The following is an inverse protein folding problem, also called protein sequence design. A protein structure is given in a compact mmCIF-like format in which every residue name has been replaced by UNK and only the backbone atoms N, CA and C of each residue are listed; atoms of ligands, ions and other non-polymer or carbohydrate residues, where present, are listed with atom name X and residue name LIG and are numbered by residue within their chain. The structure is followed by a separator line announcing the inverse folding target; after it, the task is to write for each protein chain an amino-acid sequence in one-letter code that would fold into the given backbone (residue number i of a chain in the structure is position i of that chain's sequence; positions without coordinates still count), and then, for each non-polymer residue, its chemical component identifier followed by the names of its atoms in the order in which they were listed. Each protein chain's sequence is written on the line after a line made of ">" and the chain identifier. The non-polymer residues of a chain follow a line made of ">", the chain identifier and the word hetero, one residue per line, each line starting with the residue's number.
data_IF_701019102486
#
_entry.id   IF_701019102486
#
_cell.length_a   1.000
_cell.length_b   1.000
_cell.length_c   1.000
_cell.angle_alpha   90.00
_cell.angle_beta   90.00
_cell.angle_gamma   90.00
#
_symmetry.space_group_name_H-M   'P 1'
#
loop_
_entity.id
_entity.type
_entity.pdbx_description
1 polymer ?
#
# COMPACT_ATOMS: atom_id res chain seq x y z
N UNK A 1 -27.53 26.68 57.59
CA UNK A 1 -27.22 26.23 55.89
C UNK A 1 -27.46 27.00 54.92
N UNK A 2 -26.49 28.15 55.35
CA UNK A 2 -25.92 29.33 54.33
C UNK A 2 -24.89 29.24 53.55
N UNK A 3 -24.79 28.91 52.51
CA UNK A 3 -23.63 28.85 51.53
C UNK A 3 -24.15 28.33 49.73
N UNK A 4 -25.28 27.35 49.72
CA UNK A 4 -25.52 26.56 48.72
C UNK A 4 -26.18 27.39 47.34
N UNK A 5 -27.25 28.18 48.08
CA UNK A 5 -27.73 29.00 47.40
C UNK A 5 -27.16 30.23 46.37
N UNK A 6 -27.49 30.74 45.05
CA UNK A 6 -27.16 31.92 44.52
C UNK A 6 -27.58 33.35 44.74
N UNK A 7 -26.55 34.05 45.18
CA UNK A 7 -26.68 35.38 45.67
C UNK A 7 -27.63 36.18 44.83
N UNK A 8 -27.42 35.48 43.40
CA UNK A 8 -28.18 36.32 42.34
C UNK A 8 -29.94 36.13 42.40
N UNK A 9 -30.51 34.65 42.23
CA UNK A 9 -31.27 34.36 42.20
C UNK A 9 -32.21 33.44 42.92
N UNK A 10 -31.17 33.41 44.29
CA UNK A 10 -31.60 32.55 45.68
C UNK A 10 -31.95 30.63 44.86
N UNK A 11 -31.96 30.77 43.81
CA UNK A 11 -31.80 28.83 43.49
C UNK A 11 -30.29 28.28 43.93
N UNK A 12 -30.65 27.04 43.99
CA UNK A 12 -29.34 26.61 44.19
C UNK A 12 -27.98 26.28 43.62
N UNK A 13 -26.79 26.63 43.71
CA UNK A 13 -25.86 27.08 42.67
C UNK A 13 -25.42 25.47 41.52
N UNK A 14 -26.08 25.79 40.39
CA UNK A 14 -25.46 24.42 39.61
C UNK A 14 -24.06 24.01 40.25
N UNK A 15 -22.80 24.83 40.61
CA UNK A 15 -21.46 24.16 41.04
C UNK A 15 -21.37 24.83 42.15
N UNK A 16 -21.51 24.31 43.32
CA UNK A 16 -21.81 25.35 44.90
C UNK A 16 -20.16 25.47 45.22
N UNK A 17 -18.85 24.56 44.75
CA UNK A 17 -17.65 25.23 45.15
C UNK A 17 -17.06 25.99 44.39
N UNK A 18 -17.69 26.38 43.27
CA UNK A 18 -17.19 27.23 42.23
C UNK A 18 -18.20 28.51 42.01
N UNK A 19 -19.10 28.48 42.99
CA UNK A 19 -20.73 29.69 42.84
C UNK A 19 -20.58 29.69 41.88
N UNK A 20 -21.00 29.13 40.90
CA UNK A 20 -21.89 29.31 39.35
C UNK A 20 -22.97 28.74 39.27
N UNK A 21 -23.68 29.56 38.93
CA UNK A 21 -25.13 29.04 38.82
C UNK A 21 -25.51 29.57 37.02
N UNK A 22 -26.34 28.45 36.57
CA UNK A 22 -26.31 28.01 35.04
C UNK A 22 -27.62 29.08 34.47
N UNK A 23 -28.54 29.35 35.31
CA UNK A 23 -29.65 30.37 35.04
C UNK A 23 -29.27 31.71 34.93
N UNK A 24 -28.46 32.09 35.78
CA UNK A 24 -28.18 33.19 36.14
C UNK A 24 -26.61 33.72 35.06
N UNK A 25 -25.72 33.14 34.43
CA UNK A 25 -24.93 33.00 33.48
C UNK A 25 -24.94 32.82 32.18
N UNK A 26 -26.22 32.18 32.32
CA UNK A 26 -27.10 31.88 31.00
C UNK A 26 -27.68 33.62 30.76
N UNK A 27 -28.25 33.90 31.58
CA UNK A 27 -29.01 35.04 31.73
C UNK A 27 -27.84 36.28 31.67
N UNK A 28 -27.08 36.23 32.00
CA UNK A 28 -26.03 37.42 31.48
C UNK A 28 -25.49 37.44 30.04
N UNK A 29 -25.14 35.93 29.65
CA UNK A 29 -24.55 35.52 28.09
C UNK A 29 -25.88 36.43 27.83
N UNK A 30 -27.26 36.13 27.41
CA UNK A 30 -28.23 36.04 26.76
C UNK A 30 -28.18 37.93 26.50
N UNK A 31 -27.90 38.80 27.90
CA UNK A 31 -28.32 40.08 28.22
C UNK A 31 -26.91 40.77 27.07
N UNK A 32 -25.65 40.33 26.84
CA UNK A 32 -24.24 40.93 26.41
C UNK A 32 -24.37 40.38 24.88
N UNK A 33 -25.39 39.64 24.52
CA UNK A 33 -25.52 39.23 22.88
C UNK A 33 -25.20 40.34 21.38
N UNK A 34 -25.68 41.13 22.01
CA UNK A 34 -25.37 42.63 21.30
C UNK A 34 -23.93 42.91 20.67
N UNK A 35 -22.49 42.58 21.93
CA UNK A 35 -21.70 42.28 21.07
C UNK A 35 -20.59 41.49 20.54
N UNK A 36 -21.39 40.19 20.19
CA UNK A 36 -20.64 39.12 19.66
C UNK A 36 -22.27 38.68 17.98
N UNK A 37 -22.49 40.10 17.43
CA UNK A 37 -23.51 39.27 16.30
C UNK A 37 -22.43 38.96 14.84
N UNK A 38 -22.65 38.29 14.39
CA UNK A 38 -22.14 37.97 13.16
C UNK A 38 -22.60 38.65 11.95
N UNK A 39 -23.32 39.40 12.20
CA UNK A 39 -24.35 39.93 10.98
C UNK A 39 -25.30 39.16 10.06
N UNK A 40 -25.11 37.66 10.83
CA UNK A 40 -26.12 36.69 10.10
C UNK A 40 -27.14 36.02 11.04
N UNK A 41 -27.73 36.39 11.06
CA UNK A 41 -29.29 35.56 12.25
C UNK A 41 -29.02 34.26 12.24
N UNK A 42 -28.89 33.38 11.11
CA UNK A 42 -28.56 31.93 11.60
C UNK A 42 -27.64 31.33 12.24
N UNK A 43 -26.87 32.41 12.05
CA UNK A 43 -25.30 32.11 12.71
C UNK A 43 -25.47 32.61 14.34
N UNK A 44 -25.70 33.73 14.36
CA UNK A 44 -26.25 33.94 15.76
C UNK A 44 -26.76 33.50 16.57
N UNK A 45 -28.39 33.24 15.72
CA UNK A 45 -29.21 32.10 16.62
C UNK A 45 -28.30 30.44 17.01
N UNK A 46 -27.57 30.28 16.31
CA UNK A 46 -26.69 28.77 16.51
C UNK A 46 -25.55 29.09 17.61
N UNK A 47 -25.02 30.59 17.59
CA UNK A 47 -23.94 30.80 18.82
C UNK A 47 -25.00 30.66 20.14
N UNK A 48 -26.19 32.12 19.91
CA UNK A 48 -26.77 31.48 21.46
C UNK A 48 -27.42 30.17 21.57
N UNK A 49 -27.74 29.27 20.56
CA UNK A 49 -27.89 27.93 21.19
C UNK A 49 -26.74 27.02 22.01
N UNK A 50 -26.08 27.55 21.46
CA UNK A 50 -24.33 26.66 21.86
C UNK A 50 -23.88 27.17 23.53
N UNK A 51 -24.54 28.69 23.82
CA UNK A 51 -24.14 29.29 24.74
C UNK A 51 -25.32 29.00 26.02
N UNK A 52 -26.26 28.34 25.71
CA UNK A 52 -27.64 27.83 26.53
C UNK A 52 -27.20 26.37 27.11
N UNK A 53 -26.33 25.65 26.01
CA UNK A 53 -25.92 24.56 26.23
C UNK A 53 -25.03 24.49 27.58
N UNK A 54 -24.14 25.03 27.72
CA UNK A 54 -23.23 25.41 28.90
C UNK A 54 -23.86 24.89 30.30
N UNK A 55 -23.54 24.22 31.28
CA UNK A 55 -23.84 23.04 31.93
C UNK A 55 -22.62 22.91 33.34
N UNK A 56 -21.69 23.58 33.43
CA UNK A 56 -20.64 23.66 34.40
C UNK A 56 -19.59 24.80 34.54
N UNK A 57 -18.85 25.45 35.15
CA UNK A 57 -18.12 26.32 34.83
C UNK A 57 -16.72 26.26 34.43
N UNK A 58 -16.28 24.96 33.94
CA UNK A 58 -15.19 24.55 33.15
C UNK A 58 -16.08 24.78 32.14
N UNK A 59 -16.71 24.86 31.44
CA UNK A 59 -17.23 24.98 29.67
C UNK A 59 -16.58 26.30 29.45
N UNK A 60 -16.00 26.08 28.09
CA UNK A 60 -15.76 27.64 27.41
C UNK A 60 -16.96 27.92 26.87
N UNK A 61 -17.04 29.37 26.72
CA UNK A 61 -17.90 30.40 25.99
C UNK A 61 -17.83 29.82 24.65
N UNK A 62 -18.64 29.39 23.21
CA UNK A 62 -18.92 29.38 22.92
C UNK A 62 -19.11 30.73 21.73
N UNK A 63 -18.41 31.60 20.66
CA UNK A 63 -18.40 33.16 20.57
C UNK A 63 -18.33 33.23 19.39
N UNK A 64 -18.96 34.32 18.65
CA UNK A 64 -18.03 34.86 17.48
C UNK A 64 -17.09 35.64 17.75
N UNK A 65 -15.70 34.85 16.99
CA UNK A 65 -15.00 35.65 17.06
C UNK A 65 -14.48 36.52 15.98
N UNK A 66 -14.06 38.12 16.30
CA UNK A 66 -13.53 38.92 14.64
C UNK A 66 -12.31 38.57 14.60
N UNK A 67 -12.33 38.46 13.14
CA UNK A 67 -10.83 37.83 12.64
C UNK A 67 -9.69 38.36 12.78
N UNK A 68 -10.02 39.59 13.04
CA UNK A 68 -8.83 40.57 13.25
C UNK A 68 -8.24 40.38 14.51
N UNK A 69 -8.88 39.09 15.46
CA UNK A 69 -8.25 38.57 16.62
C UNK A 69 -7.42 37.50 16.45
N UNK A 70 -7.42 36.98 15.36
CA UNK A 70 -5.99 36.01 15.10
C UNK A 70 -4.96 36.49 14.63
N UNK A 71 -3.73 36.22 15.09
CA UNK A 71 -2.46 36.78 14.99
C UNK A 71 -1.63 35.28 14.52
N UNK A 72 -0.57 35.94 14.03
CA UNK A 72 0.05 35.10 13.30
C UNK A 72 -0.54 33.65 12.63
N UNK A 73 -1.24 34.11 11.36
CA UNK A 73 -1.58 32.99 10.52
C UNK A 73 -1.03 32.18 9.75
N UNK A 74 -0.76 31.31 9.66
CA UNK A 74 0.14 30.33 9.15
C UNK A 74 -0.87 28.92 8.48
N UNK A 75 -0.65 29.22 7.19
CA UNK A 75 -1.47 27.94 6.46
C UNK A 75 -0.45 26.39 6.71
N UNK A 76 -1.29 25.64 7.06
CA UNK A 76 -0.96 24.54 8.08
C UNK A 76 -1.04 23.36 6.43
N UNK A 77 -1.83 23.36 6.11
CA UNK A 77 -2.61 22.25 4.64
C UNK A 77 -3.43 22.54 4.16
N UNK A 78 -3.54 22.55 2.37
CA UNK A 78 -4.60 22.85 1.78
C UNK A 78 -4.87 21.53 1.29
N UNK A 79 -6.00 21.02 0.96
CA UNK A 79 -6.68 19.87 -0.50
C UNK A 79 -7.83 20.98 -0.87
N UNK A 80 -8.42 20.06 -1.72
CA UNK A 80 -10.06 20.24 -2.12
C UNK A 80 -10.67 20.54 -1.45
N UNK A 81 -10.61 19.83 -0.52
CA UNK A 81 -12.18 19.54 0.87
C UNK A 81 -11.73 20.99 1.88
N UNK A 82 -10.80 21.38 2.34
CA UNK A 82 -10.44 22.66 3.26
C UNK A 82 -8.76 22.84 3.24
N UNK A 83 -8.91 24.08 3.73
CA UNK A 83 -7.85 24.84 4.44
C UNK A 83 -7.69 24.70 5.62
N UNK A 84 -6.63 24.22 6.73
CA UNK A 84 -6.21 24.68 8.16
C UNK A 84 -5.23 25.50 8.32
N UNK A 85 -5.41 26.66 8.94
CA UNK A 85 -4.37 27.11 9.67
C UNK A 85 -4.34 27.31 10.75
N UNK A 86 -2.92 27.21 11.09
CA UNK A 86 -2.36 27.69 12.56
C UNK A 86 -2.61 29.10 13.02
N UNK A 87 -3.24 29.62 13.99
CA UNK A 87 -3.43 30.79 14.45
C UNK A 87 -3.12 30.95 15.96
N UNK A 88 -3.14 32.42 16.46
CA UNK A 88 -2.68 32.87 17.87
C UNK A 88 -4.20 33.63 18.04
N UNK A 89 -4.78 33.10 18.98
CA UNK A 89 -6.22 34.04 19.37
C UNK A 89 -5.90 35.04 20.36
N UNK A 90 -6.02 36.49 19.72
CA UNK A 90 -5.16 37.59 20.78
C UNK A 90 -5.60 37.85 22.27
N UNK A 91 -7.56 37.28 22.54
CA UNK A 91 -7.61 37.75 23.61
C UNK A 91 -8.11 36.41 24.47
N UNK A 92 -8.18 35.27 23.91
CA UNK A 92 -8.19 33.65 24.21
C UNK A 92 -9.26 33.70 24.32
N UNK A 93 -10.07 31.96 25.21
CA UNK A 93 -11.30 32.10 25.22
C UNK A 93 -11.87 32.63 26.58
N UNK A 94 -12.98 32.61 26.49
CA UNK A 94 -13.58 33.12 27.69
C UNK A 94 -13.81 32.13 28.93
N UNK A 95 -13.16 32.05 30.21
CA UNK A 95 -13.44 30.84 30.75
C UNK A 95 -13.74 31.30 32.61
N UNK A 96 -14.18 30.34 32.92
CA UNK A 96 -14.96 31.01 34.36
C UNK A 96 -13.40 31.10 35.55
N UNK A 97 -13.44 32.03 35.77
CA UNK A 97 -12.28 32.03 37.30
C UNK A 97 -13.16 31.64 38.28
N UNK A 98 -12.63 30.64 39.08
CA UNK A 98 -13.17 30.40 40.27
C UNK A 98 -12.79 31.69 41.37
N UNK A 99 -11.60 32.54 41.49
CA UNK A 99 -10.86 33.10 42.57
C UNK A 99 -12.42 34.59 42.15
N UNK A 100 -12.21 34.81 41.14
CA UNK A 100 -13.35 35.79 40.48
C UNK A 100 -14.61 36.04 40.51
N UNK A 101 -15.19 34.90 40.61
CA UNK A 101 -16.36 34.49 40.01
C UNK A 101 -16.96 34.95 39.23
N UNK A 102 -16.69 35.16 37.97
CA UNK A 102 -16.72 35.97 36.95
C UNK A 102 -15.93 35.18 35.48
N UNK A 103 -16.71 35.47 34.41
CA UNK A 103 -15.54 35.49 33.18
C UNK A 103 -14.79 35.83 32.53
N UNK A 104 -13.57 35.56 32.70
CA UNK A 104 -12.30 36.25 32.31
C UNK A 104 -12.00 35.83 31.06
N UNK A 105 -11.11 36.58 30.17
CA UNK A 105 -10.07 36.41 29.44
C UNK A 105 -8.87 35.90 29.58
N UNK A 106 -8.37 35.24 30.02
CA UNK A 106 -7.12 35.31 30.79
C UNK A 106 -5.80 34.88 29.52
N UNK A 107 -5.35 36.11 29.03
CA UNK A 107 -3.81 35.57 28.13
C UNK A 107 -2.86 35.24 28.43
N UNK A 108 -2.77 34.88 30.01
CA UNK A 108 -1.48 35.11 30.30
C UNK A 108 -1.19 33.51 31.26
N UNK A 109 -2.06 32.83 31.28
CA UNK A 109 -2.07 31.40 32.42
C UNK A 109 -1.95 30.31 30.70
N UNK A 110 -2.58 31.09 29.54
CA UNK A 110 -2.23 30.09 28.06
C UNK A 110 -1.17 30.83 27.31
N UNK A 111 0.03 30.20 27.65
CA UNK A 111 0.91 31.04 26.67
C UNK A 111 0.31 30.44 24.84
N UNK A 112 -0.37 31.37 24.36
CA UNK A 112 -0.98 31.11 23.21
C UNK A 112 -1.40 30.07 22.69
N UNK A 113 -2.61 29.53 23.36
CA UNK A 113 -3.12 28.35 22.41
C UNK A 113 -3.08 28.31 20.97
N UNK A 114 -2.02 27.73 20.32
CA UNK A 114 -2.25 27.69 18.69
C UNK A 114 -3.54 27.31 18.48
N UNK A 115 -4.65 27.68 17.73
CA UNK A 115 -5.93 27.22 17.44
C UNK A 115 -5.70 26.69 15.80
N UNK A 116 -6.60 25.70 15.73
CA UNK A 116 -7.00 25.64 14.36
C UNK A 116 -7.97 26.16 13.59
N UNK A 117 -7.68 26.92 12.65
CA UNK A 117 -8.77 27.44 11.46
C UNK A 117 -9.27 26.67 10.53
N UNK A 118 -10.38 26.03 10.28
CA UNK A 118 -10.61 25.24 9.58
C UNK A 118 -11.75 26.05 8.52
N UNK A 119 -11.09 26.30 7.66
CA UNK A 119 -12.18 26.51 6.20
C UNK A 119 -12.20 25.48 5.31
N UNK A 120 -13.76 25.33 5.02
CA UNK A 120 -14.15 24.01 4.33
C UNK A 120 -14.82 24.54 3.44
N UNK A 121 -14.20 24.27 1.95
CA UNK A 121 -14.88 24.76 0.56
C UNK A 121 -15.69 23.71 0.20
N UNK A 122 -16.63 23.77 -0.52
CA UNK A 122 -17.50 23.88 -1.68
C UNK A 122 -18.72 23.96 -0.56
N UNK A 123 -18.87 24.12 0.64
CA UNK A 123 -20.08 24.04 1.14
C UNK A 123 -21.39 25.49 0.84
N UNK A 124 -22.50 25.08 0.39
CA UNK A 124 -23.56 25.72 -0.51
C UNK A 124 -24.13 26.74 0.41
N UNK A 125 -24.39 26.96 1.61
CA UNK A 125 -24.79 27.35 2.42
C UNK A 125 -24.60 27.46 3.94
N UNK A 126 -24.99 28.10 5.01
CA UNK A 126 -24.90 28.43 6.10
C UNK A 126 -25.16 27.21 6.56
N UNK A 127 -26.48 26.40 6.49
CA UNK A 127 -26.84 25.05 6.96
C UNK A 127 -25.99 24.26 7.18
N UNK A 128 -25.29 23.92 5.90
CA UNK A 128 -24.46 22.89 5.60
C UNK A 128 -22.98 23.40 6.52
N UNK A 129 -22.56 24.55 6.59
CA UNK A 129 -21.46 25.01 7.50
C UNK A 129 -22.22 24.22 9.14
N UNK A 130 -23.47 24.94 9.38
CA UNK A 130 -23.74 24.85 11.30
C UNK A 130 -23.72 22.95 10.89
N UNK A 131 -24.20 22.62 9.75
CA UNK A 131 -24.05 21.35 10.36
C UNK A 131 -22.36 20.24 10.31
N UNK A 132 -21.64 21.08 9.71
CA UNK A 132 -20.01 20.72 9.66
C UNK A 132 -20.04 20.79 11.38
N UNK A 133 -20.36 22.09 12.26
CA UNK A 133 -19.56 22.37 13.67
C UNK A 133 -20.47 21.05 14.29
N UNK A 134 -21.80 20.79 14.30
CA UNK A 134 -22.26 19.51 14.90
C UNK A 134 -21.67 18.43 14.97
N UNK A 135 -20.83 17.92 13.80
CA UNK A 135 -20.26 16.92 13.51
C UNK A 135 -18.97 17.19 14.13
N UNK A 136 -18.40 18.33 13.95
CA UNK A 136 -17.06 18.08 14.33
C UNK A 136 -16.73 18.82 15.93
N UNK A 137 -18.35 18.71 16.83
CA UNK A 137 -18.72 18.87 18.24
C UNK A 137 -18.09 17.76 19.35
N UNK A 138 -18.25 16.33 18.49
CA UNK A 138 -18.30 15.32 18.88
C UNK A 138 -16.93 15.32 18.95
N UNK A 139 -15.40 15.48 18.54
CA UNK A 139 -14.42 14.86 18.53
C UNK A 139 -13.24 15.95 18.73
N UNK A 140 -14.08 17.55 18.78
CA UNK A 140 -13.10 18.45 18.66
C UNK A 140 -13.80 19.68 19.94
N UNK A 141 -12.94 20.47 20.93
CA UNK A 141 -13.37 21.48 21.27
C UNK A 141 -13.31 22.90 20.25
N UNK A 142 -14.30 23.28 19.90
CA UNK A 142 -14.96 24.45 19.30
C UNK A 142 -15.04 25.89 19.94
N UNK A 143 -14.35 26.71 20.19
CA UNK A 143 -14.15 28.04 20.89
C UNK A 143 -15.11 28.96 20.26
N UNK A 144 -16.10 28.64 18.82
CA UNK A 144 -16.42 29.89 17.96
C UNK A 144 -16.17 29.54 16.24
N UNK A 145 -17.33 30.79 16.25
CA UNK A 145 -17.24 30.62 14.01
C UNK A 145 -16.54 32.56 14.59
N UNK A 146 -15.81 32.40 13.08
CA UNK A 146 -15.39 33.65 12.25
C UNK A 146 -15.68 33.63 10.86
N UNK A 147 -15.42 34.44 9.94
CA UNK A 147 -15.47 34.83 8.99
C UNK A 147 -14.35 35.57 8.12
N UNK A 148 -13.95 35.10 7.02
CA UNK A 148 -12.92 35.71 6.21
C UNK A 148 -13.35 37.35 5.83
N UNK A 149 -13.25 38.37 6.53
CA UNK A 149 -13.09 39.20 5.90
C UNK A 149 -13.57 39.73 4.35
N UNK A 150 -12.15 39.13 3.70
CA UNK A 150 -12.01 39.49 2.38
C UNK A 150 -13.15 37.82 1.41
N UNK A 151 -12.90 37.26 1.70
CA UNK A 151 -13.38 35.99 0.89
C UNK A 151 -15.14 35.61 1.18
N UNK A 152 -15.21 36.41 2.84
CA UNK A 152 -16.91 36.11 3.23
C UNK A 152 -17.02 34.63 3.26
N UNK A 153 -16.07 33.63 3.63
CA UNK A 153 -16.42 32.37 3.66
C UNK A 153 -16.20 31.76 6.02
N UNK A 154 -17.27 30.99 6.09
CA UNK A 154 -17.38 30.97 7.29
C UNK A 154 -16.11 29.89 7.68
N UNK A 155 -15.81 30.33 9.10
CA UNK A 155 -14.02 29.58 9.56
C UNK A 155 -14.71 28.77 11.00
N UNK A 156 -14.35 27.96 11.25
CA UNK A 156 -14.63 26.77 12.62
C UNK A 156 -13.25 27.29 13.47
N UNK A 157 -13.34 27.85 14.61
CA UNK A 157 -12.04 28.05 15.55
C UNK A 157 -12.33 26.78 16.45
N UNK A 158 -10.79 25.87 16.55
CA UNK A 158 -11.05 24.79 17.11
C UNK A 158 -9.68 24.56 17.96
N UNK A 159 -9.84 23.95 19.04
CA UNK A 159 -8.64 23.62 19.32
C UNK A 159 -7.97 22.04 18.38
N UNK A 160 -6.94 21.81 18.31
CA UNK A 160 -6.40 20.61 17.91
C UNK A 160 -6.32 19.00 18.64
N UNK A 161 -7.21 18.49 18.29
CA UNK A 161 -6.89 17.26 18.83
C UNK A 161 -6.06 16.14 17.97
N UNK A 162 -5.21 15.48 18.72
CA UNK A 162 -4.40 14.63 18.24
C UNK A 162 -4.92 13.32 18.13
N UNK A 163 -5.93 12.79 18.12
CA UNK A 163 -6.45 11.87 18.02
C UNK A 163 -7.01 11.89 16.57
N UNK A 164 -7.86 12.76 16.45
CA UNK A 164 -8.72 13.11 14.93
C UNK A 164 -8.49 14.09 14.14
N UNK A 165 -8.71 13.65 12.76
CA UNK A 165 -8.39 14.47 11.38
C UNK A 165 -9.08 15.63 11.59
N UNK A 166 -8.55 16.75 11.85
CA UNK A 166 -9.33 17.66 11.68
C UNK A 166 -9.53 18.26 10.01
N UNK A 167 -9.38 17.80 8.69
CA UNK A 167 -10.22 17.81 7.62
C UNK A 167 -11.09 17.42 7.52
N UNK A 168 -11.40 15.43 8.07
CA UNK A 168 -12.27 14.79 7.50
C UNK A 168 -13.24 14.40 9.42
N UNK A 169 -13.16 14.44 10.64
CA UNK A 169 -12.78 14.35 11.93
C UNK A 169 -13.55 13.60 12.20
N UNK A 170 -12.34 11.98 11.28
CA UNK A 170 -12.22 11.03 11.28
C UNK A 170 -10.48 10.11 12.44
N UNK A 171 -10.88 9.34 13.24
CA UNK A 171 -10.12 8.85 14.03
C UNK A 171 -9.15 8.83 13.09
N UNK A 172 -7.37 8.80 13.00
CA UNK A 172 -6.32 8.38 12.51
C UNK A 172 -6.18 7.36 12.71
N UNK A 173 -6.15 6.67 11.75
CA UNK A 173 -5.22 5.39 11.55
C UNK A 173 -4.26 5.08 12.28
N UNK A 174 -3.12 5.82 12.12
CA UNK A 174 -2.26 6.12 12.57
C UNK A 174 -1.98 7.57 13.34
N UNK A 175 -1.73 7.39 14.73
CA UNK A 175 -1.90 8.72 15.29
C UNK A 175 -0.69 9.59 15.21
N UNK A 176 0.74 8.97 15.83
CA UNK A 176 2.11 9.22 15.72
C UNK A 176 2.54 9.70 14.33
N UNK A 177 2.08 8.97 13.42
CA UNK A 177 1.99 10.22 12.10
C UNK A 177 1.28 10.96 11.08
N UNK A 178 0.25 11.22 12.20
CA UNK A 178 -0.95 12.02 11.69
C UNK A 178 -1.50 11.57 10.40
N UNK A 179 -1.56 10.32 10.18
CA UNK A 179 -1.73 9.41 8.84
C UNK A 179 -3.42 8.85 9.04
N UNK A 180 -4.32 9.97 8.19
CA UNK A 180 -6.07 9.62 8.07
C UNK A 180 -5.99 8.57 6.79
N UNK A 181 -6.05 7.29 6.94
CA UNK A 181 -6.54 6.51 5.48
C UNK A 181 -7.56 7.85 4.88
N UNK A 182 -9.07 8.09 5.83
CA UNK A 182 -9.97 8.36 4.44
C UNK A 182 -9.20 9.50 3.73
N UNK A 183 -8.97 10.39 4.51
CA UNK A 183 -8.02 11.45 3.52
C UNK A 183 -7.12 10.97 3.00
N UNK A 184 -6.39 10.45 2.43
CA UNK A 184 -4.92 9.77 1.90
C UNK A 184 -5.77 8.67 0.80
N UNK A 185 -6.50 7.79 1.18
CA UNK A 185 -7.21 7.20 0.11
C UNK A 185 -8.40 7.92 -0.64
N UNK A 186 -8.59 9.04 -0.45
CA UNK A 186 -9.39 10.03 -1.41
C UNK A 186 -8.45 10.96 -2.60
N UNK A 187 -7.41 11.23 -1.87
CA UNK A 187 -6.35 12.13 -2.77
C UNK A 187 -5.35 10.71 -3.74
N UNK A 188 -5.66 9.62 -3.33
CA UNK A 188 -5.35 8.85 -4.23
C UNK A 188 -6.40 8.21 -5.86
N UNK A 189 -7.13 7.92 -5.14
CA UNK A 189 -8.26 7.92 -6.47
C UNK A 189 -8.35 8.88 -7.08
N UNK A 190 -7.75 10.06 -6.80
CA UNK A 190 -8.15 11.54 -7.48
C UNK A 190 -7.44 11.60 -8.58
N UNK A 191 -7.13 12.06 -9.91
CA UNK A 191 -6.48 12.76 -10.75
C UNK A 191 -5.38 11.77 -11.97
N UNK A 192 -5.95 10.72 -12.01
CA UNK A 192 -5.43 9.49 -12.92
C UNK A 192 -6.59 8.66 -13.84
N UNK A 193 -6.49 8.17 -14.52
CA UNK A 193 -7.11 7.45 -15.40
C UNK A 193 -6.35 6.37 -16.16
N UNK A 194 -6.68 5.11 -17.16
CA UNK A 194 -5.97 4.13 -17.59
C UNK A 194 -6.71 4.42 -19.09
N UNK A 195 -7.87 4.97 -18.92
CA UNK A 195 -8.73 4.92 -19.98
C UNK A 195 -9.50 3.43 -20.27
N UNK A 196 -9.46 2.17 -19.29
CA UNK A 196 -9.87 1.83 -19.33
C UNK A 196 -10.49 1.53 -17.64
N UNK A 197 -12.40 1.63 -17.60
CA UNK A 197 -13.15 1.25 -16.51
C UNK A 197 -12.46 0.53 -15.72
N UNK A 198 -12.40 -0.69 -16.16
CA UNK A 198 -12.50 -2.27 -15.51
C UNK A 198 -10.68 -1.84 -14.66
N UNK A 199 -9.88 -1.61 -15.28
CA UNK A 199 -8.95 -1.15 -14.66
C UNK A 199 -8.54 -0.24 -13.72
N UNK A 200 -9.42 0.72 -13.86
CA UNK A 200 -9.52 2.36 -13.09
C UNK A 200 -10.27 1.66 -11.46
N UNK A 201 -11.25 0.76 -11.75
CA UNK A 201 -11.90 0.10 -10.56
C UNK A 201 -11.45 -0.52 -9.87
N UNK A 202 -10.42 -1.62 -10.09
CA UNK A 202 -9.32 -2.10 -9.81
C UNK A 202 -8.36 -1.77 -9.19
N UNK A 203 -7.90 -0.87 -9.41
CA UNK A 203 -6.70 0.16 -9.26
C UNK A 203 -7.26 1.20 -7.68
N UNK A 204 -8.45 1.52 -7.61
CA UNK A 204 -9.07 2.13 -6.52
C UNK A 204 -9.07 1.14 -5.60
N UNK A 205 -9.92 -0.15 -5.78
CA UNK A 205 -10.15 -1.25 -4.82
C UNK A 205 -8.97 -1.04 -4.13
N UNK A 206 -7.89 -1.80 -5.10
CA UNK A 206 -6.25 -1.54 -4.34
C UNK A 206 -6.09 -0.67 -3.41
N UNK A 207 -6.08 0.71 -3.96
CA UNK A 207 -5.92 1.65 -2.99
C UNK A 207 -6.99 1.93 -2.07
N UNK A 208 -7.84 1.21 -1.99
CA UNK A 208 -9.07 1.27 -0.49
C UNK A 208 -8.67 0.36 0.30
N UNK A 209 -7.73 -0.47 -0.10
CA UNK A 209 -7.78 -2.00 0.75
C UNK A 209 -6.17 -1.55 1.37
N UNK A 210 -5.35 -0.43 1.30
CA UNK A 210 -4.23 0.41 2.07
C UNK A 210 -5.00 1.00 3.68
N UNK A 211 -4.35 0.50 4.72
CA UNK A 211 -4.52 0.34 5.90
C UNK A 211 -3.40 1.25 6.70
N UNK A 212 -2.29 1.13 6.56
CA UNK A 212 -1.27 2.08 6.75
C UNK A 212 -0.28 2.61 6.07
N UNK A 213 0.19 3.93 6.32
CA UNK A 213 1.04 4.75 5.87
C UNK A 213 2.31 3.89 5.12
N UNK A 214 2.69 2.28 5.49
CA UNK A 214 3.88 1.87 5.19
C UNK A 214 3.46 0.78 4.19
N UNK A 215 2.23 0.70 3.93
CA UNK A 215 2.02 -0.55 2.88
C UNK A 215 1.98 0.56 1.48
N UNK A 216 2.56 -0.33 0.04
CA UNK A 216 2.71 -0.16 -1.17
C UNK A 216 1.50 0.44 -1.64
N UNK A 217 1.74 1.65 -2.45
CA UNK A 217 0.03 2.52 -3.28
C UNK A 217 0.28 1.89 -4.57
N UNK A 218 -0.35 1.17 -4.64
CA UNK A 218 -0.99 0.79 -6.20
C UNK A 218 -1.29 1.30 -6.72
N UNK A 219 -1.10 1.68 -7.81
CA UNK A 219 -1.16 2.69 -8.92
C UNK A 219 -1.02 2.75 -10.27
N UNK A 220 -1.73 3.58 -11.27
CA UNK A 220 -1.58 3.46 -12.96
C UNK A 220 -0.24 4.23 -12.68
N UNK A 221 0.67 3.59 -13.66
CA UNK A 221 1.78 4.24 -14.10
C UNK A 221 1.95 4.18 -15.74
N UNK A 222 2.21 5.34 -15.56
CA UNK A 222 2.20 6.08 -17.45
C UNK A 222 3.49 5.33 -18.29
N UNK A 223 3.35 4.58 -19.41
CA UNK A 223 4.61 3.79 -19.43
C UNK A 223 5.91 4.39 -20.03
N UNK A 224 5.66 5.80 -20.59
CA UNK A 224 6.55 6.81 -20.23
C UNK A 224 7.59 6.55 -19.29
N UNK A 225 7.30 6.72 -18.66
CA UNK A 225 8.11 6.55 -16.99
C UNK A 225 8.88 5.34 -16.77
N UNK A 226 8.90 4.48 -17.55
CA UNK A 226 9.87 3.17 -17.83
C UNK A 226 11.05 3.68 -18.68
N UNK A 227 12.49 3.56 -17.91
CA UNK A 227 13.50 3.61 -18.65
C UNK A 227 13.98 2.12 -19.37
N UNK A 228 15.04 2.02 -20.28
CA UNK A 228 15.96 1.35 -20.07
C UNK A 228 15.58 -0.33 -20.42
N UNK A 229 13.73 -0.09 -21.03
CA UNK A 229 13.55 -1.15 -21.25
C UNK A 229 14.11 -2.05 -21.93
N UNK A 230 14.34 -3.28 -21.21
CA UNK A 230 15.12 -4.60 -21.97
C UNK A 230 14.73 -5.84 -21.34
N UNK A 231 14.41 -6.94 -22.79
CA UNK A 231 13.80 -8.00 -22.51
C UNK A 231 14.74 -9.25 -21.79
N UNK A 232 14.17 -9.28 -20.74
CA UNK A 232 14.52 -10.77 -20.06
C UNK A 232 14.18 -11.69 -20.02
N UNK A 233 12.99 -12.24 -20.65
CA UNK A 233 12.41 -13.72 -21.06
C UNK A 233 11.63 -13.67 -21.55
N UNK A 234 11.00 -14.43 -22.88
CA UNK A 234 9.68 -14.17 -23.52
C UNK A 234 9.58 -15.83 -23.77
N UNK A 235 8.41 -15.99 -23.39
CA UNK A 235 7.55 -17.82 -23.94
C UNK A 235 6.05 -17.20 -24.74
N UNK A 236 5.56 -18.30 -24.91
CA UNK A 236 4.35 -18.37 -25.54
C UNK A 236 2.93 -17.18 -24.45
N UNK A 237 3.41 -17.15 -23.46
CA UNK A 237 2.29 -17.05 -22.47
C UNK A 237 2.31 -15.10 -21.96
N UNK A 238 4.22 -15.11 -22.12
CA UNK A 238 4.24 -13.55 -21.29
C UNK A 238 5.54 -13.34 -21.57
N UNK A 239 6.01 -11.81 -21.71
CA UNK A 239 6.83 -11.73 -22.31
C UNK A 239 7.51 -10.83 -20.75
N UNK A 240 8.79 -11.08 -20.28
CA UNK A 240 9.37 -10.36 -18.94
C UNK A 240 10.45 -9.65 -19.27
N UNK A 241 10.44 -8.24 -18.96
CA UNK A 241 10.94 -6.94 -19.11
C UNK A 241 11.77 -6.35 -17.73
N UNK A 242 12.81 -6.14 -17.77
CA UNK A 242 13.52 -5.54 -17.23
C UNK A 242 13.46 -3.90 -17.11
N UNK A 243 13.05 -2.72 -16.45
CA UNK A 243 13.13 -1.29 -16.39
C UNK A 243 13.28 -0.97 -15.42
N UNK A 244 13.98 0.62 -15.52
CA UNK A 244 14.12 1.19 -14.41
C UNK A 244 12.83 2.73 -14.68
N UNK A 245 12.00 2.49 -12.96
CA UNK A 245 11.30 3.70 -13.20
C UNK A 245 11.93 5.11 -13.06
N UNK A 246 11.18 6.15 -13.75
CA UNK A 246 12.15 7.32 -13.40
C UNK A 246 11.27 7.67 -12.16
N UNK A 247 10.11 7.90 -11.66
CA UNK A 247 9.95 8.46 -10.29
C UNK A 247 9.94 7.80 -9.28
N UNK A 248 9.43 6.62 -9.41
CA UNK A 248 9.31 5.53 -8.44
C UNK A 248 8.42 5.44 -7.63
N UNK A 249 8.01 4.41 -6.82
CA UNK A 249 7.04 4.38 -6.27
C UNK A 249 6.32 5.26 -5.42
N UNK A 250 5.14 5.67 -4.96
CA UNK A 250 4.67 6.52 -4.28
C UNK A 250 5.08 6.03 -2.86
N UNK A 251 5.34 6.58 -1.74
CA UNK A 251 5.89 6.30 0.10
C UNK A 251 5.69 7.43 0.61
N UNK A 252 4.74 7.29 1.62
CA UNK A 252 4.10 8.17 2.83
C UNK A 252 5.77 8.58 3.64
N UNK A 253 5.87 10.08 3.80
CA UNK A 253 6.98 10.63 4.21
C UNK A 253 6.66 11.01 5.82
N UNK A 254 7.17 10.32 6.51
CA UNK A 254 6.91 11.23 8.32
C UNK A 254 6.95 12.70 8.66
N UNK A 255 7.97 13.15 7.73
CA UNK A 255 8.49 14.69 8.97
C UNK A 255 7.44 15.19 7.61
N UNK A 256 7.39 15.28 6.44
CA UNK A 256 6.42 16.13 5.72
C UNK A 256 5.05 15.74 5.53
N UNK A 257 4.55 14.83 6.18
CA UNK A 257 3.21 14.05 6.30
C UNK A 257 2.29 14.19 5.24
N UNK A 258 2.91 13.69 3.79
CA UNK A 258 2.15 13.38 2.46
C UNK A 258 3.23 12.48 1.55
N UNK A 259 2.56 11.98 0.35
CA UNK A 259 3.21 10.70 0.45
C UNK A 259 4.30 11.82 -1.16
N UNK A 260 5.31 10.98 -0.92
CA UNK A 260 6.35 11.30 -2.16
C UNK A 260 7.11 10.37 -3.15
N UNK A 261 7.31 10.69 -3.74
CA UNK A 261 8.57 9.97 -4.68
C UNK A 261 10.20 10.00 -4.42
N UNK A 262 10.88 9.42 -3.99
CA UNK A 262 11.85 9.05 -3.94
C UNK A 262 12.66 8.82 -4.70
N UNK A 263 13.44 9.83 -5.88
CA UNK A 263 14.08 9.30 -7.04
C UNK A 263 15.87 8.83 -6.82
N UNK A 264 16.22 9.00 -5.83
CA UNK A 264 17.83 8.46 -4.91
C UNK A 264 17.28 6.74 -4.43
N UNK A 265 16.18 6.02 -4.52
CA UNK A 265 16.09 4.67 -4.03
C UNK A 265 16.09 3.96 -5.35
N UNK A 266 17.78 3.61 -5.98
CA UNK A 266 18.08 2.51 -6.84
C UNK A 266 17.87 1.23 -6.85
N UNK A 267 17.31 0.40 -5.89
CA UNK A 267 17.14 -0.72 -5.84
C UNK A 267 15.66 -0.82 -6.30
N UNK A 268 14.76 0.34 -6.35
CA UNK A 268 12.84 0.41 -6.89
C UNK A 268 13.07 0.72 -7.92
N UNK A 269 13.99 0.87 -8.73
CA UNK A 269 13.91 1.47 -10.42
C UNK A 269 13.98 0.46 -10.75
N UNK A 270 14.71 -1.16 -10.64
CA UNK A 270 14.57 -2.21 -11.68
C UNK A 270 13.78 -2.92 -11.50
N UNK A 271 12.57 -2.67 -11.94
CA UNK A 271 10.87 -3.59 -12.18
C UNK A 271 11.39 -4.64 -13.30
N UNK A 272 10.46 -5.41 -13.08
CA UNK A 272 9.63 -6.98 -13.62
C UNK A 272 8.37 -6.76 -14.25
N UNK A 273 8.88 -5.89 -15.88
CA UNK A 273 7.05 -5.83 -16.55
C UNK A 273 6.46 -7.66 -17.01
N UNK A 274 5.13 -7.44 -16.85
CA UNK A 274 4.71 -9.11 -17.23
C UNK A 274 3.66 -8.26 -18.08
N UNK A 275 4.07 -8.82 -19.57
CA UNK A 275 3.40 -8.89 -20.50
C UNK A 275 1.79 -9.61 -20.42
N UNK A 276 0.74 -9.33 -20.85
CA UNK A 276 -0.52 -10.02 -20.66
C UNK A 276 -1.11 -9.67 -22.09
N UNK A 277 -1.29 -11.03 -22.85
CA UNK A 277 -2.08 -10.87 -24.60
C UNK A 277 -3.38 -11.09 -24.11
N UNK A 278 -4.05 -11.28 -22.83
CA UNK A 278 -5.05 -11.60 -22.28
C UNK A 278 -6.38 -10.85 -22.29
N UNK A 279 -7.54 -11.21 -22.13
CA UNK A 279 -9.12 -10.26 -21.77
C UNK A 279 -8.29 -9.59 -20.51
N UNK A 280 -9.00 -8.39 -19.94
CA UNK A 280 -8.90 -7.52 -18.97
C UNK A 280 -8.77 -8.06 -18.21
N UNK A 281 -9.95 -9.48 -18.08
CA UNK A 281 -10.59 -10.23 -16.77
C UNK A 281 -9.60 -10.77 -16.27
N UNK A 282 -8.72 -11.41 -17.66
CA UNK A 282 -7.72 -12.78 -16.45
C UNK A 282 -6.60 -12.02 -16.36
N UNK A 283 -6.00 -11.03 -17.14
CA UNK A 283 -5.24 -10.05 -16.94
C UNK A 283 -4.81 -9.79 -14.76
N UNK A 284 -6.35 -9.19 -14.82
CA UNK A 284 -6.26 -8.81 -12.97
C UNK A 284 -6.87 -9.89 -12.30
N UNK A 285 -7.15 -10.97 -12.75
CA UNK A 285 -7.00 -12.38 -11.80
C UNK A 285 -6.07 -12.95 -11.80
N UNK A 286 -4.89 -13.18 -12.65
CA UNK A 286 -3.11 -12.81 -12.91
C UNK A 286 -2.85 -12.10 -12.10
N UNK A 287 -3.22 -10.66 -11.59
CA UNK A 287 -2.37 -9.91 -10.25
C UNK A 287 -3.24 -10.52 -9.31
N UNK A 288 -4.33 -10.69 -9.04
CA UNK A 288 -5.46 -11.03 -7.42
C UNK A 288 -4.08 -12.76 -7.02
N UNK A 289 -4.02 -13.53 -8.22
CA UNK A 289 -3.55 -15.25 -7.71
C UNK A 289 -1.47 -14.65 -7.31
N UNK A 290 -1.28 -13.05 -7.49
CA UNK A 290 -0.08 -13.22 -7.27
C UNK A 290 0.76 -13.13 -6.10
N UNK A 291 1.83 -13.27 -5.52
CA UNK A 291 2.42 -13.58 -4.86
C UNK A 291 3.52 -12.52 -4.69
N UNK A 292 4.02 -11.63 -5.77
CA UNK A 292 4.87 -10.83 -5.41
C UNK A 292 4.13 -9.61 -5.28
N UNK A 293 5.15 -8.90 -4.85
CA UNK A 293 4.92 -7.11 -4.07
C UNK A 293 4.69 -6.67 -5.85
N UNK A 294 3.77 -5.87 -6.12
CA UNK A 294 2.87 -5.29 -6.77
C UNK A 294 3.16 -3.92 -6.66
N UNK A 295 3.53 -2.98 -7.63
CA UNK A 295 3.43 -1.56 -7.97
C UNK A 295 2.39 -1.12 -8.55
N UNK A 296 1.65 -1.46 -9.66
CA UNK A 296 0.91 -1.34 -10.35
C UNK A 296 0.85 -1.69 -11.51
N UNK A 297 -0.15 -1.23 -12.44
CA UNK A 297 -0.39 -1.48 -13.71
C UNK A 297 0.03 -0.48 -14.70
N UNK A 298 -0.10 -1.01 -15.93
CA UNK A 298 0.76 -0.18 -16.78
C UNK A 298 0.41 -0.56 -18.33
N UNK A 299 0.53 -0.10 -19.12
CA UNK A 299 0.26 -0.30 -20.77
C UNK A 299 0.33 0.05 -21.68
N UNK A 300 1.21 -0.84 -22.26
CA UNK A 300 2.52 -0.46 -23.92
C UNK A 300 1.17 0.03 -24.70
N UNK A 301 1.88 1.81 -24.83
CA UNK A 301 0.82 2.72 -26.22
C UNK A 301 1.25 1.93 -27.25
N UNK A 302 1.88 1.08 -27.93
CA UNK A 302 1.69 0.48 -29.06
C UNK A 302 1.57 -0.86 -29.09
N UNK A 303 1.42 -1.83 -28.76
CA UNK A 303 1.00 -3.05 -28.57
C UNK A 303 -0.66 -3.08 -28.01
N UNK A 304 -0.85 -1.86 -26.79
CA UNK A 304 -2.23 -1.87 -26.09
C UNK A 304 -1.80 -3.47 -25.20
N UNK A 305 -0.88 -3.70 -24.95
CA UNK A 305 -0.82 -4.83 -23.78
C UNK A 305 -0.64 -4.24 -22.41
N UNK A 306 -1.41 -4.52 -21.09
CA UNK A 306 -1.20 -4.17 -20.21
C UNK A 306 -0.24 -5.02 -19.69
N UNK A 307 0.30 -4.44 -18.38
CA UNK A 307 2.16 -4.89 -17.76
C UNK A 307 1.81 -4.37 -16.36
N UNK A 308 2.08 -5.75 -15.80
CA UNK A 308 1.93 -5.83 -14.41
C UNK A 308 3.29 -5.46 -13.60
N UNK A 309 3.56 -4.16 -12.90
CA UNK A 309 4.51 -4.09 -12.20
C UNK A 309 5.16 -4.31 -10.74
N UNK A 310 6.33 -5.24 -11.21
CA UNK A 310 6.59 -6.08 -9.85
C UNK A 310 7.76 -5.52 -9.40
N UNK A 311 8.11 -5.32 -8.16
CA UNK A 311 8.97 -5.31 -7.45
C UNK A 311 10.14 -6.00 -7.57
N UNK A 312 11.73 -5.92 -7.99
CA UNK A 312 12.59 -6.85 -8.08
C UNK A 312 12.93 -7.50 -6.92
N UNK A 313 12.16 -8.26 -6.19
CA UNK A 313 13.17 -9.03 -4.97
C UNK A 313 13.67 -10.41 -5.91
N UNK A 314 14.55 -10.47 -4.99
CA UNK A 314 15.82 -11.85 -5.33
C UNK A 314 14.54 -13.31 -5.15
N UNK A 315 15.43 -13.96 -6.15
CA UNK A 315 15.35 -15.72 -6.35
C UNK A 315 14.56 -16.59 -5.41
N UNK A 316 13.16 -16.22 -5.05
CA UNK A 316 12.75 -17.72 -4.38
C UNK A 316 11.16 -17.71 -4.99
N UNK A 317 10.96 -17.54 -5.81
CA UNK A 317 9.79 -17.12 -6.40
C UNK A 317 9.67 -16.88 -7.93
N UNK A 318 9.15 -17.58 -8.96
CA UNK A 318 8.59 -18.24 -10.32
C UNK A 318 7.85 -16.91 -10.82
N UNK A 319 8.47 -15.76 -11.83
CA UNK A 319 7.67 -14.62 -12.10
C UNK A 319 6.47 -15.66 -12.98
N UNK A 320 6.56 -16.41 -13.93
CA UNK A 320 6.01 -17.10 -14.76
C UNK A 320 4.72 -18.04 -13.70
N UNK A 321 5.02 -18.63 -12.92
CA UNK A 321 3.77 -19.34 -12.24
C UNK A 321 3.74 -19.60 -10.86
N UNK A 322 4.36 -18.53 -10.29
CA UNK A 322 4.54 -17.87 -8.54
C UNK A 322 4.71 -19.16 -8.11
N UNK A 323 5.34 -19.94 -8.03
CA UNK A 323 5.40 -20.99 -7.51
C UNK A 323 7.23 -21.04 -6.92
N UNK A 324 7.76 -21.48 -5.64
CA UNK A 324 9.09 -21.46 -5.26
C UNK A 324 10.00 -21.89 -6.32
N UNK A 325 11.16 -20.54 -6.38
CA UNK A 325 12.77 -20.84 -7.03
C UNK A 325 13.78 -21.55 -6.09
N UNK A 326 14.20 -23.05 -6.67
CA UNK A 326 15.56 -23.35 -5.88
C UNK A 326 17.01 -22.79 -6.15
N UNK A 327 17.87 -21.63 -6.10
CA UNK A 327 18.61 -21.06 -7.26
C UNK A 327 18.62 -20.92 -8.50
N UNK A 328 17.39 -20.19 -9.03
CA UNK A 328 16.80 -19.91 -10.21
C UNK A 328 16.29 -21.03 -11.26
N UNK A 329 16.08 -22.11 -10.33
CA UNK A 329 15.38 -23.46 -10.84
C UNK A 329 13.86 -23.15 -10.46
N UNK A 330 13.11 -23.39 -11.62
CA UNK A 330 11.05 -23.34 -11.15
C UNK A 330 10.83 -24.91 -11.20
N UNK A 331 10.88 -25.88 -10.30
CA UNK A 331 10.22 -27.01 -10.63
C UNK A 331 9.13 -26.98 -11.71
N UNK A 332 8.00 -26.66 -11.81
CA UNK A 332 7.23 -26.28 -12.17
C UNK A 332 7.36 -26.48 -13.86
N UNK A 333 8.07 -25.27 -14.18
CA UNK A 333 8.31 -24.80 -15.31
C UNK A 333 9.20 -25.13 -15.70
N UNK A 334 10.43 -25.92 -15.55
CA UNK A 334 11.49 -26.77 -15.76
C UNK A 334 10.80 -28.39 -15.69
N UNK A 335 9.87 -28.73 -15.21
CA UNK A 335 9.31 -30.17 -15.54
C UNK A 335 8.18 -30.22 -17.26
N UNK A 336 7.84 -29.01 -17.33
CA UNK A 336 6.69 -28.52 -18.13
C UNK A 336 8.06 -28.49 -19.40
N UNK A 337 9.21 -27.76 -19.55
CA UNK A 337 9.87 -27.82 -20.80
C UNK A 337 10.51 -28.96 -20.70
N UNK A 338 10.93 -30.02 -19.97
CA UNK A 338 11.21 -31.41 -19.81
C UNK A 338 10.45 -31.89 -20.54
N UNK A 339 9.32 -31.97 -20.52
CA UNK A 339 8.27 -32.56 -21.05
C UNK A 339 8.50 -32.52 -22.61
N UNK A 340 8.35 -31.44 -23.11
CA UNK A 340 8.14 -30.99 -24.42
C UNK A 340 9.45 -31.49 -25.51
N UNK A 341 10.55 -32.00 -24.99
CA UNK A 341 11.63 -31.96 -25.71
C UNK A 341 11.62 -33.37 -26.77
N UNK A 342 11.33 -33.11 -27.82
CA UNK A 342 11.07 -34.03 -28.94
C UNK A 342 12.73 -34.66 -29.57
N UNK A 343 13.52 -34.60 -29.35
CA UNK A 343 15.13 -34.97 -29.52
C UNK A 343 15.30 -35.62 -28.67
N UNK A 344 14.46 -37.01 -27.75
CA UNK A 344 15.31 -37.41 -26.77
C UNK A 344 14.70 -39.01 -26.83
N UNK A 345 13.54 -39.32 -27.60
CA UNK A 345 13.11 -40.62 -28.21
C UNK A 345 14.79 -41.89 -28.54
N UNK A 346 14.39 -42.85 -27.85
CA UNK A 346 14.90 -43.95 -28.42
C UNK A 346 14.72 -44.67 -29.81
N UNK A 347 13.24 -44.33 -29.63
CA UNK A 347 12.46 -45.05 -30.51
C UNK A 347 12.02 -46.19 -30.52
N UNK A 348 12.12 -46.69 -29.12
CA UNK A 348 11.35 -47.11 -28.24
C UNK A 348 10.19 -46.26 -27.38
N UNK A 349 8.62 -46.79 -27.38
CA UNK A 349 7.90 -46.42 -26.57
C UNK A 349 8.09 -46.87 -24.99
N UNK A 350 8.70 -48.03 -24.90
CA UNK A 350 8.76 -48.46 -23.53
C UNK A 350 9.84 -47.94 -22.88
N UNK A 351 10.54 -47.55 -23.23
CA UNK A 351 11.81 -46.67 -22.49
C UNK A 351 11.58 -45.31 -22.39
N UNK A 352 10.71 -44.37 -23.65
CA UNK A 352 11.07 -43.21 -23.63
C UNK A 352 10.12 -43.05 -22.53
N UNK A 353 9.01 -44.36 -22.30
CA UNK A 353 7.93 -43.90 -21.35
C UNK A 353 9.26 -44.04 -19.71
N UNK A 354 10.08 -44.97 -19.28
CA UNK A 354 10.72 -45.16 -18.31
C UNK A 354 11.56 -43.88 -17.99
N UNK A 355 12.54 -43.14 -19.50
CA UNK A 355 12.56 -41.74 -19.50
C UNK A 355 11.76 -40.71 -18.49
N UNK A 356 10.73 -40.50 -19.07
CA UNK A 356 9.61 -39.30 -18.70
C UNK A 356 9.55 -39.73 -17.31
N UNK A 357 9.14 -41.05 -16.79
CA UNK A 357 9.10 -41.38 -15.62
C UNK A 357 9.83 -40.88 -14.94
N UNK A 358 11.18 -40.91 -15.14
CA UNK A 358 12.54 -40.37 -14.53
C UNK A 358 12.31 -39.24 -14.10
N UNK A 359 12.35 -38.37 -15.74
CA UNK A 359 12.59 -36.77 -15.62
C UNK A 359 11.33 -35.97 -14.75
N UNK A 360 10.30 -36.41 -14.41
CA UNK A 360 9.08 -36.61 -13.65
C UNK A 360 9.42 -36.33 -11.96
N UNK A 361 10.89 -36.84 -12.21
CA UNK A 361 10.87 -37.13 -10.24
C UNK A 361 12.40 -36.12 -10.19
N UNK A 362 12.50 -35.45 -11.04
CA UNK A 362 13.76 -34.02 -11.02
C UNK A 362 12.51 -33.08 -9.61
N UNK A 363 13.00 -32.93 -8.85
CA UNK A 363 13.42 -31.68 -7.56
C UNK A 363 13.91 -30.23 -7.50
N UNK A 364 15.11 -31.05 -7.97
CA UNK A 364 15.98 -29.93 -7.41
C UNK A 364 16.95 -29.36 -8.73
N UNK A 365 17.21 -28.06 -8.55
CA UNK A 365 18.50 -27.93 -9.90
C UNK A 365 19.88 -28.44 -9.80
N UNK A 366 19.80 -29.86 -8.79
CA UNK A 366 21.61 -30.69 -8.65
C UNK A 366 21.24 -31.85 -9.86
N UNK A 367 19.90 -32.20 -10.10
CA UNK A 367 19.79 -33.40 -10.42
C UNK A 367 20.28 -33.37 -11.63
N UNK A 368 20.86 -34.49 -12.68
CA UNK A 368 21.18 -34.68 -13.75
C UNK A 368 19.95 -35.08 -14.48
N UNK A 369 19.35 -34.36 -15.64
CA UNK A 369 18.77 -34.75 -16.51
C UNK A 369 18.73 -36.45 -17.23
N UNK A 370 18.04 -37.38 -16.66
CA UNK A 370 17.85 -38.61 -17.27
C UNK A 370 17.89 -38.74 -18.75
N UNK A 371 18.12 -39.26 -19.54
CA UNK A 371 17.59 -39.10 -20.83
C UNK A 371 18.30 -40.29 -22.11
N UNK A 372 17.93 -40.86 -22.97
CA UNK A 372 18.62 -41.48 -24.23
C UNK A 372 19.75 -40.88 -24.62
N UNK A 373 20.75 -41.46 -24.59
CA UNK A 373 22.01 -41.16 -25.54
C UNK A 373 22.11 -41.98 -26.55
N UNK A 374 22.52 -41.37 -28.37
CA UNK A 374 22.83 -41.97 -29.18
C UNK A 374 24.11 -42.53 -28.70
N UNK A 375 24.12 -43.94 -29.00
CA UNK A 375 25.80 -44.46 -29.39
C UNK A 375 26.79 -44.35 -29.31
N UNK A 376 26.91 -43.20 -30.63
CA UNK A 376 27.66 -41.90 -31.38
C UNK A 376 27.66 -40.98 -31.08
N UNK A 377 27.36 -40.86 -29.47
CA UNK A 377 28.16 -39.73 -28.55
C UNK A 377 29.02 -39.92 -27.96
N UNK A 378 29.35 -41.28 -27.62
CA UNK A 378 30.54 -41.79 -27.16
C UNK A 378 32.04 -42.03 -27.62
N UNK A 379 33.01 -41.69 -27.56
CA UNK A 379 33.97 -42.02 -28.54
C UNK A 379 35.45 -42.34 -27.49
N UNK A 380 36.25 -42.98 -27.74
CA UNK A 380 37.91 -43.59 -27.03
C UNK A 380 37.31 -44.68 -25.88
N UNK A 381 35.97 -44.96 -26.48
CA UNK A 381 35.70 -46.28 -25.75
C UNK A 381 36.82 -47.44 -25.33
N UNK A 382 36.98 -48.09 -24.34
CA UNK A 382 37.72 -48.47 -23.43
C UNK A 382 37.17 -50.33 -22.75
N UNK A 383 37.59 -50.83 -23.09
CA UNK A 383 37.10 -52.00 -22.04
C UNK A 383 38.14 -51.97 -20.63
N UNK A 384 37.18 -52.12 -19.70
CA UNK A 384 37.77 -51.87 -18.32
C UNK A 384 37.59 -53.24 -17.06
N UNK A 385 36.00 -53.63 -17.44
CA UNK A 385 36.43 -55.34 -16.86
C UNK A 385 34.86 -55.92 -17.46
N UNK A 386 35.19 -57.40 -17.85
CA UNK A 386 34.27 -58.34 -17.74
C UNK A 386 34.12 -58.91 -16.97
N UNK A 387 32.89 -59.30 -16.84
CA UNK A 387 32.68 -60.56 -15.70
C UNK A 387 31.11 -61.38 -16.52
N UNK A 388 31.02 -62.24 -15.85
CA UNK A 388 30.04 -63.32 -16.33
C UNK A 388 28.26 -62.96 -16.57
N UNK A 389 28.21 -61.59 -15.92
CA UNK A 389 26.95 -60.66 -16.23
C UNK A 389 26.82 -59.04 -17.06
N UNK A 390 27.57 -59.02 -17.36
CA UNK A 390 28.02 -57.78 -17.95
C UNK A 390 29.73 -57.24 -18.50
N UNK A 391 29.80 -56.37 -19.47
CA UNK A 391 31.08 -55.68 -19.92
C UNK A 391 31.08 -54.08 -19.07
N UNK A 392 31.81 -53.72 -18.59
CA UNK A 392 31.97 -52.48 -18.47
C UNK A 392 33.30 -51.50 -19.33
N UNK A 393 32.60 -50.39 -19.95
CA UNK A 393 33.57 -49.37 -20.84
C UNK A 393 33.92 -48.68 -20.24
N UNK A 394 35.22 -48.12 -20.24
CA UNK A 394 35.06 -46.58 -20.18
C UNK A 394 35.20 -45.87 -21.41
N UNK A 395 34.69 -44.46 -21.58
CA UNK A 395 34.31 -43.69 -22.53
C UNK A 395 34.25 -42.14 -22.42
N UNK A 396 34.77 -41.48 -23.47
CA UNK A 396 34.17 -39.65 -23.30
C UNK A 396 33.03 -39.88 -23.68
N UNK A 397 32.24 -38.65 -23.24
CA UNK A 397 30.62 -39.00 -23.91
C UNK A 397 30.81 -37.59 -24.46
N UNK A 398 30.69 -37.02 -25.53
CA UNK A 398 31.09 -35.45 -26.34
C UNK A 398 30.31 -34.35 -25.82
N UNK A 399 28.94 -34.71 -25.94
CA UNK A 399 27.83 -33.87 -24.86
C UNK A 399 28.07 -33.78 -23.62
N UNK A 400 27.89 -34.71 -22.48
CA UNK A 400 28.01 -34.67 -21.58
C UNK A 400 26.24 -34.56 -21.10
N UNK A 401 26.79 -34.77 -19.35
CA UNK A 401 25.26 -34.92 -18.97
C UNK A 401 24.37 -33.73 -18.86
N UNK A 402 23.19 -33.47 -19.28
CA UNK A 402 22.47 -32.34 -19.53
C UNK A 402 21.93 -31.58 -17.20
N UNK A 403 22.92 -30.45 -17.01
CA UNK A 403 22.39 -30.14 -15.58
C UNK A 403 22.10 -28.75 -15.78
N UNK A 404 21.67 -28.27 -14.61
CA UNK A 404 21.51 -26.72 -14.45
C UNK A 404 22.33 -25.52 -13.75
N UNK A 405 23.04 -25.52 -14.50
CA UNK A 405 24.12 -23.95 -13.82
C UNK A 405 23.46 -22.90 -13.63
N UNK A 406 23.59 -22.39 -12.76
CA UNK A 406 23.07 -21.69 -11.84
C UNK A 406 23.49 -20.17 -12.32
N UNK A 407 24.58 -20.20 -12.40
CA UNK A 407 25.27 -19.05 -13.12
C UNK A 407 24.65 -18.50 -14.19
N UNK A 408 24.38 -18.60 -15.39
CA UNK A 408 23.48 -18.82 -16.10
C UNK A 408 22.00 -19.02 -16.53
N UNK A 409 21.26 -19.65 -15.27
CA UNK A 409 20.06 -20.04 -15.35
C UNK A 409 19.73 -20.32 -16.78
N UNK A 410 20.64 -21.94 -16.96
CA UNK A 410 20.10 -22.43 -18.28
C UNK A 410 20.59 -24.08 -17.93
N UNK A 411 19.61 -25.00 -18.90
CA UNK A 411 20.71 -25.93 -19.07
C UNK A 411 21.88 -26.43 -19.91
N UNK A 412 23.15 -26.82 -18.90
CA UNK A 412 24.17 -26.73 -20.27
C UNK A 412 24.74 -28.59 -19.79
N UNK A 413 25.93 -28.70 -20.60
CA UNK A 413 26.57 -29.82 -20.64
C UNK A 413 28.15 -29.41 -21.02
N UNK A 414 28.91 -30.38 -20.37
CA UNK A 414 29.97 -30.19 -20.79
C UNK A 414 30.44 -32.27 -21.02
N UNK A 415 31.63 -32.40 -21.76
CA UNK A 415 32.15 -33.10 -21.99
C UNK A 415 32.58 -33.89 -20.85
N UNK A 416 31.90 -35.45 -20.38
CA UNK A 416 32.55 -36.00 -19.45
C UNK A 416 32.74 -37.65 -19.47
N UNK A 417 33.70 -38.41 -19.15
CA UNK A 417 33.91 -39.52 -18.66
C UNK A 417 33.26 -40.21 -18.04
N UNK A 418 32.88 -41.37 -18.46
CA UNK A 418 31.52 -42.06 -18.13
C UNK A 418 31.81 -43.37 -18.78
N UNK A 419 31.13 -44.12 -17.35
CA UNK A 419 31.31 -45.75 -17.26
C UNK A 419 30.31 -46.22 -18.50
N UNK A 420 30.48 -46.98 -19.65
CA UNK A 420 29.08 -47.62 -19.96
C UNK A 420 29.01 -49.17 -19.68
N UNK A 421 28.43 -49.35 -18.85
CA UNK A 421 27.90 -50.64 -18.15
C UNK A 421 26.82 -51.61 -19.49
N UNK A 422 27.57 -52.66 -19.89
CA UNK A 422 26.68 -53.20 -21.16
C UNK A 422 26.18 -54.36 -20.38
N UNK A 423 25.10 -55.28 -19.57
CA UNK A 423 24.65 -55.88 -19.02
C UNK A 423 24.29 -56.62 -20.31
N UNK A 424 24.71 -58.56 -19.91
CA UNK A 424 24.19 -59.50 -21.67
C UNK A 424 22.56 -59.86 -21.25
N UNK A 425 22.41 -60.51 -22.03
CA UNK A 425 20.93 -60.42 -22.09
C UNK A 425 19.99 -59.53 -22.14
N UNK A 426 20.51 -58.09 -23.01
CA UNK A 426 19.66 -56.99 -22.52
C UNK A 426 18.83 -56.72 -23.88
N UNK A 427 18.37 -57.63 -24.45
CA UNK A 427 17.60 -58.14 -25.64
C UNK A 427 15.86 -57.92 -25.07
N UNK A 428 15.90 -58.55 -24.13
CA UNK A 428 14.80 -58.33 -23.70
C UNK A 428 14.58 -57.10 -22.66
N UNK A 429 13.70 -55.59 -23.30
CA UNK A 429 13.59 -54.23 -22.73
C UNK A 429 13.14 -54.24 -21.11
N UNK A 430 12.36 -55.54 -20.65
CA UNK A 430 11.74 -55.01 -19.34
C UNK A 430 12.80 -55.66 -18.38
N UNK A 431 13.28 -56.88 -18.75
CA UNK A 431 14.72 -57.19 -17.92
C UNK A 431 15.54 -56.28 -17.71
N UNK A 432 15.46 -55.47 -18.74
CA UNK A 432 16.71 -54.29 -19.05
C UNK A 432 16.74 -53.42 -18.06
N UNK A 433 15.49 -52.70 -18.51
CA UNK A 433 14.74 -51.71 -17.48
C UNK A 433 14.64 -51.94 -16.03
N UNK A 434 14.03 -53.29 -15.39
CA UNK A 434 14.43 -53.85 -14.04
C UNK A 434 15.97 -53.48 -13.73
N UNK A 435 17.26 -54.01 -14.80
CA UNK A 435 18.33 -54.25 -14.25
C UNK A 435 18.82 -52.71 -14.10
N UNK A 436 18.43 -51.84 -14.63
CA UNK A 436 18.69 -50.24 -14.72
C UNK A 436 18.03 -49.54 -13.62
N UNK A 437 16.75 -49.92 -13.49
CA UNK A 437 15.94 -49.58 -11.90
C UNK A 437 16.75 -49.56 -10.95
N UNK A 438 17.65 -50.52 -10.56
CA UNK A 438 18.33 -51.08 -9.46
C UNK A 438 19.64 -50.23 -9.38
N UNK A 439 20.07 -50.08 -10.71
CA UNK A 439 21.34 -48.95 -10.53
C UNK A 439 21.18 -47.36 -10.09
N UNK A 440 19.73 -47.20 -10.00
CA UNK A 440 19.91 -45.91 -10.45
C UNK A 440 18.92 -45.34 -8.76
N UNK A 441 19.27 -45.89 -7.86
CA UNK A 441 18.66 -45.60 -6.73
C UNK A 441 20.12 -44.80 -5.42
N UNK A 442 20.51 -45.26 -6.22
CA UNK A 442 21.60 -44.25 -4.99
C UNK A 442 22.53 -42.68 -5.47
#
# INVERSE_FOLDING_TARGET
>A
MSGMECEICSKKYTMVFSKWCKQCETNKLRKNFTNWTSGNEKIDNFIQEKQLEINNSWNIVFEWIPYNKFLDIKKVDKDDISTIYSVKWEDGPLEWNNYSKKYIRNPKEVEFKELKLKYSHNLQNVVEFLNEIKVYSTNFEIFGISQNPHTKDYIIALQNNYSYCIKCNYKYTNIIQEWCKQCETNKLITNWTSGNEKIDNFIQEKQLEIYSSRNIVFEWIPYNKFLDIKEVNKDDISTIYSAKWEDGPLKWNNYSKKYIRNPKEVELKELKLKYSHNLVVEFLNEIKVTNFTIFGISQNPDTKDYIIVLQNYYHYYCIKCSNGIIHGWCKQCETNKLKNFTNWSSGNKKIDNFIQKRRSKINNSWNIVFEWIPYNKFFNIKEVNKDDFSAVYLAQWKDGPLYWDKNSNKYIREPEKVALKCPYDSQNIDNFLNKVRNFSTK
#
